data_IF_110108499420
#
_entry.id   IF_110108499420
#
_cell.length_a   1.000
_cell.length_b   1.000
_cell.length_c   1.000
_cell.angle_alpha   90.00
_cell.angle_beta   90.00
_cell.angle_gamma   90.00
#
_symmetry.space_group_name_H-M   'P 1'
#
loop_
_entity.id
_entity.type
_entity.pdbx_description
1 polymer ?
#
# COMPACT_ATOMS: atom_id res chain seq x y z
N UNK A 1 -13.87 -19.69 0.10
CA UNK A 1 -14.65 -18.17 -0.58
C UNK A 1 -16.32 -17.93 -1.23
N UNK A 2 -16.54 -17.36 0.05
CA UNK A 2 -18.26 -17.37 0.09
C UNK A 2 -18.74 -16.30 -0.55
N UNK A 3 -18.40 -15.71 -1.76
CA UNK A 3 -19.38 -14.74 -2.39
C UNK A 3 -18.38 -14.48 -3.42
N UNK A 4 -18.57 -14.04 -4.55
CA UNK A 4 -18.00 -14.16 -5.54
C UNK A 4 -18.73 -13.31 -6.83
N UNK A 5 -18.59 -12.00 -7.74
CA UNK A 5 -18.92 -11.47 -8.51
C UNK A 5 -17.90 -10.80 -9.46
N UNK A 6 -18.82 -11.21 -10.96
CA UNK A 6 -18.00 -10.29 -12.03
C UNK A 6 -17.89 -9.00 -12.10
N UNK A 7 -17.28 -8.08 -12.28
CA UNK A 7 -17.63 -6.36 -12.12
C UNK A 7 -17.89 -6.20 -13.89
N UNK A 8 -19.03 -5.65 -13.75
CA UNK A 8 -19.64 -4.96 -15.29
C UNK A 8 -18.31 -4.70 -16.41
N UNK A 9 -18.18 -4.75 -17.58
CA UNK A 9 -17.41 -4.78 -18.78
C UNK A 9 -16.80 -3.55 -19.28
N UNK A 10 -17.51 -2.68 -18.42
CA UNK A 10 -17.39 -1.13 -18.55
C UNK A 10 -15.93 -0.68 -18.30
N UNK A 11 -15.73 -1.01 -17.28
CA UNK A 11 -14.63 -0.90 -16.40
C UNK A 11 -13.28 -1.68 -16.68
N UNK A 12 -12.57 -0.83 -17.17
CA UNK A 12 -11.74 -1.86 -18.21
C UNK A 12 -9.97 -1.79 -17.51
N UNK A 13 -9.33 -0.89 -16.72
CA UNK A 13 -8.68 -0.52 -16.52
C UNK A 13 -8.47 -0.31 -14.89
N UNK A 14 -7.05 -1.02 -14.65
CA UNK A 14 -6.99 -0.88 -13.38
C UNK A 14 -6.38 0.49 -12.53
N UNK A 15 -6.22 1.86 -13.67
CA UNK A 15 -6.00 2.72 -12.92
C UNK A 15 -7.72 3.56 -12.51
N UNK A 16 -8.16 3.25 -13.73
CA UNK A 16 -9.43 3.09 -13.85
C UNK A 16 -10.54 3.16 -12.38
N UNK A 17 -10.03 1.62 -11.95
CA UNK A 17 -10.23 1.15 -10.61
C UNK A 17 -10.23 1.74 -9.32
N UNK A 18 -8.77 2.01 -9.53
CA UNK A 18 -7.78 2.45 -8.05
C UNK A 18 -8.06 4.06 -8.04
N UNK A 19 -8.38 4.79 -9.02
CA UNK A 19 -8.89 6.33 -9.03
C UNK A 19 -10.60 6.58 -8.31
N UNK A 20 -11.50 5.84 -9.03
CA UNK A 20 -12.95 5.11 -8.26
C UNK A 20 -12.75 5.29 -6.95
N UNK A 21 -11.41 3.99 -6.37
CA UNK A 21 -11.70 3.69 -4.73
C UNK A 21 -10.50 4.27 -3.98
N UNK A 22 -9.76 5.56 -4.57
CA UNK A 22 -8.30 6.28 -3.72
C UNK A 22 -9.59 6.84 -2.23
N UNK A 23 -10.81 7.01 -2.31
CA UNK A 23 -11.15 7.32 -1.03
C UNK A 23 -11.33 6.09 0.02
N UNK A 24 -11.27 4.85 -0.35
CA UNK A 24 -11.82 3.59 0.18
C UNK A 24 -10.34 3.65 1.38
N UNK A 25 -10.62 3.05 2.52
CA UNK A 25 -9.65 3.15 3.69
C UNK A 25 -9.19 1.41 3.51
N UNK A 26 -7.48 2.00 3.35
CA UNK A 26 -6.59 0.72 3.27
C UNK A 26 -6.43 0.01 2.05
N UNK A 27 -6.40 1.39 1.19
CA UNK A 27 -6.23 0.74 -0.50
C UNK A 27 -5.02 0.27 -0.95
N UNK A 28 -5.23 -0.90 -1.25
CA UNK A 28 -3.70 -1.32 -2.05
C UNK A 28 -3.94 -2.61 -3.10
N UNK A 29 -2.93 -1.82 -4.49
CA UNK A 29 -3.07 -2.11 -5.20
C UNK A 29 -1.22 -3.45 -5.05
N UNK A 30 -1.57 -5.20 -6.02
CA UNK A 30 -0.34 -5.77 -5.79
C UNK A 30 -0.75 -5.88 -6.86
N UNK A 31 0.58 -6.12 -7.79
CA UNK A 31 1.13 -6.52 -9.19
C UNK A 31 1.18 -8.14 -8.80
N UNK A 32 0.56 -9.19 -8.98
CA UNK A 32 1.16 -10.27 -8.76
C UNK A 32 0.65 -10.81 -10.17
N UNK A 33 1.92 -10.52 -10.95
CA UNK A 33 2.26 -11.43 -12.22
C UNK A 33 1.29 -10.55 -13.22
N UNK A 34 -0.02 -12.03 -13.94
CA UNK A 34 -0.92 -11.95 -14.58
C UNK A 34 -2.24 -11.85 -13.84
N UNK A 35 -2.01 -11.13 -12.23
CA UNK A 35 -3.78 -11.80 -11.45
C UNK A 35 -3.27 -10.40 -10.67
N UNK A 36 -3.28 -9.21 -11.08
CA UNK A 36 -3.33 -8.23 -10.12
C UNK A 36 -4.00 -8.24 -8.93
N UNK A 37 -3.94 -7.58 -8.23
CA UNK A 37 -4.98 -7.81 -6.90
C UNK A 37 -5.13 -5.92 -6.22
N UNK A 38 -6.56 -5.80 -6.20
CA UNK A 38 -7.09 -4.76 -5.79
C UNK A 38 -7.60 -4.93 -4.08
N UNK A 39 -7.02 -4.73 -2.97
CA UNK A 39 -7.47 -4.69 -1.90
C UNK A 39 -8.47 -3.37 -1.00
N UNK A 40 -9.00 -2.94 -0.47
CA UNK A 40 -9.58 -1.97 -0.02
C UNK A 40 -10.51 -2.80 1.24
N UNK A 41 -10.86 -1.67 2.47
CA UNK A 41 -11.54 -1.36 3.55
C UNK A 41 -11.26 -2.78 4.43
N UNK A 42 -9.93 -2.97 4.69
CA UNK A 42 -9.38 -4.24 5.48
C UNK A 42 -10.23 -3.89 6.97
N UNK A 43 -10.50 -5.47 7.25
CA UNK A 43 -11.51 -5.57 8.44
C UNK A 43 -10.95 -5.62 10.16
N UNK A 44 -9.53 -5.22 9.89
CA UNK A 44 -8.66 -4.67 11.17
C UNK A 44 -7.79 -4.30 10.69
N UNK A 45 -7.01 -3.13 11.09
CA UNK A 45 -5.55 -2.94 10.51
C UNK A 45 -4.52 -2.60 11.43
N UNK A 46 -3.09 -2.53 11.62
CA UNK A 46 -2.53 -2.31 12.60
C UNK A 46 -1.61 -0.92 11.64
N UNK A 47 -1.24 0.10 12.94
CA UNK A 47 -0.30 1.28 12.08
C UNK A 47 0.51 1.75 13.28
N UNK A 48 1.78 2.12 13.04
CA UNK A 48 2.99 2.55 14.27
C UNK A 48 2.61 3.62 13.54
N UNK A 49 3.12 4.82 14.28
CA UNK A 49 3.12 6.24 14.11
C UNK A 49 3.00 6.43 15.47
N UNK A 50 3.94 7.39 15.73
CA UNK A 50 4.29 8.45 17.16
C UNK A 50 4.51 7.65 18.16
N UNK A 51 5.77 6.81 17.71
CA UNK A 51 6.05 5.74 18.48
C UNK A 51 5.16 4.64 19.45
N UNK A 52 4.16 4.69 18.78
CA UNK A 52 2.95 4.29 19.37
C UNK A 52 2.12 3.29 17.91
N UNK A 53 1.89 2.01 18.58
CA UNK A 53 0.69 0.92 17.72
C UNK A 53 0.03 1.60 18.08
N UNK A 54 -1.15 1.19 16.90
CA UNK A 54 -2.79 2.03 17.07
C UNK A 54 -3.65 1.01 16.17
N UNK A 55 -4.33 -0.20 16.71
CA UNK A 55 -5.19 -0.84 16.14
C UNK A 55 -6.74 -0.62 16.14
N UNK A 56 -6.97 -1.12 14.78
CA UNK A 56 -8.60 -0.63 14.43
C UNK A 56 -9.12 -1.67 13.57
N UNK A 57 -10.73 -1.65 14.24
CA UNK A 57 -11.77 -2.58 13.78
C UNK A 57 -12.58 -1.89 13.36
N UNK A 58 -13.25 -2.24 11.92
CA UNK A 58 -14.39 -1.46 11.47
C UNK A 58 -15.67 -2.17 12.04
N UNK A 59 -16.31 -1.30 12.46
CA UNK A 59 -17.85 -1.87 12.92
C UNK A 59 -19.16 -2.15 12.02
N UNK A 60 -20.04 -2.29 12.87
CA UNK A 60 -21.49 -2.57 11.82
C UNK A 60 -21.69 -1.24 10.91
N UNK A 61 -20.95 -0.13 10.74
CA UNK A 61 -21.99 1.21 10.36
C UNK A 61 -20.45 1.43 9.45
N UNK A 62 -19.42 0.44 9.36
CA UNK A 62 -18.34 0.69 8.56
C UNK A 62 -17.20 2.04 8.84
N UNK A 63 -17.89 2.30 9.99
CA UNK A 63 -16.58 4.00 10.85
C UNK A 63 -15.26 2.34 11.49
N UNK A 64 -14.46 2.50 11.50
CA UNK A 64 -13.25 2.08 11.93
C UNK A 64 -13.01 2.62 13.61
N UNK A 65 -13.09 2.08 14.67
CA UNK A 65 -12.61 2.42 16.10
C UNK A 65 -11.40 1.53 16.53
N UNK A 66 -10.66 2.77 17.26
CA UNK A 66 -9.76 2.09 17.99
C UNK A 66 -10.35 1.52 18.89
N UNK A 67 -8.88 0.32 19.03
CA UNK A 67 -9.29 -0.78 20.27
C UNK A 67 -7.72 -0.24 20.91
N UNK A 68 -8.38 -0.36 22.55
CA UNK A 68 -7.17 -0.29 23.93
C UNK A 68 -6.36 -1.09 23.82
N UNK A 69 -6.78 -2.19 23.83
CA UNK A 69 -5.89 -3.57 24.41
C UNK A 69 -5.23 -3.81 23.03
N UNK A 70 -4.03 -4.05 22.39
CA UNK A 70 -3.48 -4.73 21.39
C UNK A 70 -1.86 -4.85 21.40
N UNK A 71 -1.67 -6.39 21.10
CA UNK A 71 -0.28 -6.73 20.86
C UNK A 71 -0.72 -7.20 19.33
N UNK A 72 0.70 -6.97 18.38
CA UNK A 72 0.88 -7.40 17.42
C UNK A 72 0.91 -8.94 17.10
N UNK A 73 1.66 -9.60 18.31
CA UNK A 73 1.42 -10.94 18.52
C UNK A 73 -0.04 -11.60 18.33
N UNK A 74 -0.99 -11.43 19.11
CA UNK A 74 -2.51 -11.60 19.31
C UNK A 74 -3.29 -10.94 17.88
N UNK A 75 -2.67 -10.19 17.17
CA UNK A 75 -3.29 -9.42 15.61
C UNK A 75 -2.68 -10.78 15.10
N UNK A 76 -1.79 -11.07 14.86
CA UNK A 76 -1.19 -12.26 13.31
C UNK A 76 -1.38 -13.49 14.02
N UNK A 77 -1.76 -13.96 15.44
CA UNK A 77 -2.41 -15.24 15.80
C UNK A 77 -3.53 -15.27 15.66
N UNK A 78 -4.37 -14.43 16.07
CA UNK A 78 -6.13 -14.61 16.20
C UNK A 78 -5.93 -14.92 14.44
N UNK A 79 -5.64 -14.82 13.17
CA UNK A 79 -6.06 -14.87 11.80
C UNK A 79 -5.40 -16.16 11.86
N UNK A 80 -4.74 -16.93 11.82
CA UNK A 80 -3.61 -18.05 11.13
C UNK A 80 -4.10 -19.16 11.53
N UNK A 81 -5.42 -19.32 11.95
CA UNK A 81 -5.95 -20.42 11.67
C UNK A 81 -7.34 -20.32 10.31
N UNK A 82 -6.95 -21.66 9.59
CA UNK A 82 -8.00 -22.15 8.93
C UNK A 82 -7.92 -22.04 7.77
N UNK A 83 -6.56 -21.88 6.99
CA UNK A 83 -7.12 -21.73 5.54
C UNK A 83 -5.63 -22.80 4.66
N UNK A 84 -5.51 -23.79 4.74
CA UNK A 84 -3.93 -24.42 4.50
C UNK A 84 -4.68 -24.34 2.71
N UNK A 85 -5.08 -23.24 1.83
CA UNK A 85 -5.22 -23.59 0.62
C UNK A 85 -3.96 -23.02 -0.12
N UNK A 86 -3.14 -23.77 -0.90
CA UNK A 86 -2.48 -23.39 -1.49
C UNK A 86 -2.35 -22.85 -3.01
N UNK A 87 -2.98 -21.49 -2.72
CA UNK A 87 -3.36 -20.89 -3.87
C UNK A 87 -2.00 -20.25 -4.32
N UNK A 88 -1.67 -19.89 -5.55
CA UNK A 88 -0.56 -19.65 -6.10
C UNK A 88 -0.32 -18.20 -6.11
N UNK A 89 -1.65 -17.80 -5.83
CA UNK A 89 -2.40 -16.29 -5.67
C UNK A 89 -2.87 -15.75 -4.74
N UNK A 90 -3.03 -14.56 -4.51
CA UNK A 90 -3.72 -14.29 -3.31
C UNK A 90 -5.14 -14.57 -3.22
N UNK A 91 -5.66 -14.81 -2.11
CA UNK A 91 -7.11 -15.40 -1.38
C UNK A 91 -7.63 -14.91 -0.36
N UNK A 92 -7.21 -13.51 0.09
CA UNK A 92 -7.73 -12.86 1.58
C UNK A 92 -6.43 -13.25 1.99
N UNK A 93 -6.49 -12.69 3.27
CA UNK A 93 -5.52 -12.14 4.29
C UNK A 93 -4.77 -10.90 5.02
N UNK A 94 -3.74 -10.84 5.32
CA UNK A 94 -2.98 -9.44 5.45
C UNK A 94 -1.97 -9.25 4.29
N UNK A 95 -2.20 -7.63 4.74
CA UNK A 95 -1.24 -7.05 3.48
C UNK A 95 -0.90 -6.21 4.02
N UNK A 96 0.52 -6.16 3.84
CA UNK A 96 1.16 -4.42 4.44
C UNK A 96 2.31 -4.19 4.17
N UNK A 97 2.95 -3.27 4.99
CA UNK A 97 4.33 -2.72 4.92
C UNK A 97 5.22 -2.33 6.37
N UNK A 98 6.18 -2.78 6.24
CA UNK A 98 7.55 -2.38 7.02
C UNK A 98 8.52 -1.34 6.45
N UNK A 99 8.34 -0.37 6.98
CA UNK A 99 9.83 0.83 6.26
C UNK A 99 10.90 0.52 7.01
N UNK A 100 12.26 1.15 6.27
CA UNK A 100 13.18 1.40 7.02
C UNK A 100 13.60 1.74 7.77
N UNK A 101 12.12 2.69 7.91
CA UNK A 101 12.61 3.83 9.36
C UNK A 101 11.85 3.49 10.25
N UNK A 102 10.96 2.20 10.38
CA UNK A 102 10.61 1.61 11.61
C UNK A 102 11.56 0.71 12.17
N UNK A 103 12.22 -0.04 11.40
CA UNK A 103 13.79 -0.83 12.20
C UNK A 103 14.76 0.33 12.35
N UNK A 104 14.84 1.66 11.98
CA UNK A 104 15.96 2.81 11.98
C UNK A 104 15.69 3.02 13.31
N UNK A 105 14.56 3.61 13.81
CA UNK A 105 13.86 4.11 15.27
C UNK A 105 14.38 3.35 16.48
N UNK A 106 14.78 2.03 16.21
CA UNK A 106 15.78 1.25 17.30
C UNK A 106 17.24 1.70 17.47
N UNK A 107 17.72 2.05 16.81
CA UNK A 107 19.10 2.56 16.84
C UNK A 107 19.52 4.00 16.53
N UNK A 108 18.56 5.03 15.87
CA UNK A 108 18.89 6.59 15.54
C UNK A 108 17.01 7.15 15.27
N UNK A 109 17.30 8.36 15.54
CA UNK A 109 16.39 9.67 15.85
C UNK A 109 15.79 9.54 14.14
N UNK A 110 14.78 9.08 14.18
CA UNK A 110 14.04 9.44 12.36
C UNK A 110 13.46 10.37 12.47
N UNK A 111 13.00 11.59 11.37
CA UNK A 111 12.35 11.93 11.32
C UNK A 111 10.83 11.57 11.06
N UNK A 112 9.79 11.55 12.19
CA UNK A 112 8.33 11.84 11.87
C UNK A 112 8.15 12.22 10.07
N UNK A 113 6.71 11.00 9.55
CA UNK A 113 6.16 11.18 8.37
C UNK A 113 4.86 11.43 8.50
N UNK A 114 4.27 11.61 7.77
CA UNK A 114 2.74 11.31 7.68
C UNK A 114 2.36 10.50 7.13
N UNK A 115 3.40 9.43 6.60
CA UNK A 115 3.00 7.99 6.00
C UNK A 115 3.34 7.24 7.68
N UNK A 116 2.79 6.40 8.06
CA UNK A 116 3.03 5.47 8.98
C UNK A 116 4.27 4.65 8.47
N UNK A 117 4.90 3.89 9.39
CA UNK A 117 6.73 3.30 9.30
C UNK A 117 6.31 1.63 9.22
N UNK A 118 4.94 1.82 9.41
CA UNK A 118 4.59 0.04 10.20
C UNK A 118 2.94 0.34 9.47
N UNK A 119 2.78 -0.62 8.38
CA UNK A 119 0.90 -0.85 8.54
C UNK A 119 0.82 -2.34 7.78
N UNK A 120 -0.47 -3.15 9.04
CA UNK A 120 -0.80 -4.47 8.45
C UNK A 120 -1.67 -4.28 8.32
N UNK A 121 -2.94 -4.61 7.02
CA UNK A 121 -3.96 -4.93 6.76
C UNK A 121 -4.79 -6.31 6.96
N UNK A 122 -6.24 -6.51 7.35
CA UNK A 122 -6.43 -8.09 7.17
C UNK A 122 -7.59 -7.54 6.55
N UNK A 123 -7.69 -8.82 4.97
CA UNK A 123 -8.41 -8.34 4.02
C UNK A 123 -9.37 -9.44 3.45
N UNK A 124 -10.44 -9.28 4.19
CA UNK A 124 -11.39 -10.49 3.48
C UNK A 124 -12.04 -10.45 2.28
N UNK A 125 -11.92 -9.36 1.52
CA UNK A 125 -12.53 -8.53 0.36
C UNK A 125 -11.86 -7.58 -0.28
N UNK A 126 -11.68 -8.19 -1.73
CA UNK A 126 -10.32 -8.14 -2.54
C UNK A 126 -11.16 -8.02 -4.16
N UNK A 127 -10.99 -7.35 -5.32
CA UNK A 127 -10.83 -7.32 -6.49
C UNK A 127 -9.56 -8.50 -6.60
N UNK A 128 -9.64 -8.69 -7.94
CA UNK A 128 -8.64 -9.42 -8.50
C UNK A 128 -9.38 -9.83 -10.07
N UNK A 129 -8.11 -9.43 -11.10
CA UNK A 129 -8.20 -9.66 -12.36
C UNK A 129 -7.53 -10.96 -12.68
N UNK A 130 -8.79 -11.58 -13.19
CA UNK A 130 -8.31 -12.88 -14.27
C UNK A 130 -8.74 -12.98 -15.44
N UNK A 131 -8.69 -13.97 -16.50
CA UNK A 131 -9.63 -13.96 -17.83
C UNK A 131 -10.39 -13.12 -18.30
N UNK A 132 -9.63 -12.05 -18.39
CA UNK A 132 -9.46 -10.61 -19.13
C UNK A 132 -10.57 -9.56 -18.33
N UNK A 133 -11.38 -10.41 -16.62
CA UNK A 133 -12.18 -9.63 -16.10
C UNK A 133 -11.49 -9.32 -14.88
N UNK A 134 -11.98 -8.30 -13.96
CA UNK A 134 -12.19 -8.01 -13.16
C UNK A 134 -13.67 -8.82 -12.36
N UNK A 135 -12.89 -9.62 -11.08
CA UNK A 135 -13.98 -10.23 -10.21
C UNK A 135 -13.72 -9.40 -8.51
N UNK A 136 -14.86 -9.43 -7.93
CA UNK A 136 -14.76 -9.05 -6.29
C UNK A 136 -14.87 -10.41 -5.38
N UNK A 137 -14.15 -10.56 -4.67
CA UNK A 137 -14.30 -11.94 -3.91
C UNK A 137 -14.10 -11.20 -2.23
N UNK A 138 -14.85 -12.18 -1.95
CA UNK A 138 -15.17 -11.67 -0.21
C UNK A 138 -15.64 -13.32 0.31
N UNK A 139 -15.26 -13.11 1.62
CA UNK A 139 -14.96 -14.30 2.96
C UNK A 139 -15.93 -13.58 3.88
N UNK A 140 -16.53 -12.14 3.81
CA UNK A 140 -17.27 -12.10 4.74
C UNK A 140 -18.80 -12.26 4.83
N UNK A 141 -19.03 -12.10 5.98
CA UNK A 141 -21.01 -12.06 6.54
C UNK A 141 -22.02 -11.32 5.44
N UNK A 142 -21.01 -10.15 5.70
CA UNK A 142 -21.89 -8.53 4.92
C UNK A 142 -21.72 -8.37 3.14
N UNK A 143 -20.92 -9.55 2.88
CA UNK A 143 -20.17 -9.63 1.16
C UNK A 143 -21.04 -8.58 0.25
N UNK A 144 -21.99 -9.27 0.30
CA UNK A 144 -23.49 -8.94 -0.59
C UNK A 144 -23.40 -7.93 -0.53
N UNK A 145 -23.76 -6.76 0.85
CA UNK A 145 -23.98 -5.71 1.01
C UNK A 145 -22.22 -4.58 1.14
N UNK A 146 -21.24 -5.21 0.54
CA UNK A 146 -19.96 -4.36 -0.01
C UNK A 146 -20.03 -4.63 -1.34
N UNK A 147 -20.65 -5.66 -1.44
CA UNK A 147 -20.78 -5.76 -3.28
C UNK A 147 -21.28 -4.43 -3.80
N UNK A 148 -22.70 -4.54 -3.39
CA UNK A 148 -23.70 -3.61 -4.16
C UNK A 148 -22.83 -1.91 -3.28
N UNK A 149 -22.08 -1.56 -2.39
CA UNK A 149 -21.26 -0.37 -2.10
C UNK A 149 -20.49 -0.45 -3.06
N UNK A 150 -19.57 -1.19 -3.07
CA UNK A 150 -18.75 -1.41 -4.49
C UNK A 150 -19.15 -0.78 -5.79
N UNK A 151 -20.21 -1.43 -6.42
CA UNK A 151 -20.83 -1.01 -7.67
C UNK A 151 -21.50 0.22 -7.40
N UNK A 152 -21.65 1.04 -6.58
CA UNK A 152 -22.48 2.22 -7.01
C UNK A 152 -20.80 3.23 -6.69
N UNK A 153 -20.01 3.01 -5.98
CA UNK A 153 -18.40 3.42 -6.37
C UNK A 153 -17.92 3.58 -7.81
N UNK A 154 -17.86 2.36 -8.23
CA UNK A 154 -17.47 1.68 -9.40
C UNK A 154 -17.97 2.69 -10.66
N UNK A 155 -19.51 3.15 -10.54
CA UNK A 155 -20.49 3.71 -11.33
C UNK A 155 -20.54 5.37 -11.32
N UNK A 156 -19.37 5.76 -10.37
CA UNK A 156 -19.39 7.12 -10.04
C UNK A 156 -19.00 7.50 -11.63
N UNK A 157 -19.39 8.85 -12.09
CA UNK A 157 -18.62 9.89 -12.93
C UNK A 157 -17.35 10.24 -12.34
N UNK A 158 -16.13 9.90 -12.95
CA UNK A 158 -14.80 10.27 -12.26
C UNK A 158 -13.75 10.84 -13.27
N UNK A 159 -13.44 12.14 -13.40
CA UNK A 159 -12.14 12.40 -14.21
C UNK A 159 -11.06 12.56 -13.31
N UNK A 160 -10.16 11.63 -14.52
CA UNK A 160 -8.57 11.84 -14.01
C UNK A 160 -8.24 12.62 -14.22
N UNK A 161 -7.51 13.19 -13.45
CA UNK A 161 -6.28 14.36 -13.63
C UNK A 161 -5.09 13.80 -14.11
N UNK A 162 -4.99 14.14 -15.45
CA UNK A 162 -3.77 13.26 -15.35
C UNK A 162 -2.24 14.06 -15.12
N UNK A 163 -1.53 13.34 -14.78
CA UNK A 163 -0.01 13.29 -13.78
C UNK A 163 0.58 14.32 -14.95
N UNK A 164 1.39 15.81 -14.55
CA UNK A 164 1.86 16.36 -15.06
C UNK A 164 3.05 17.04 -14.25
N UNK A 165 4.20 16.87 -15.02
CA UNK A 165 5.06 17.78 -14.45
C UNK A 165 5.32 19.47 -14.64
N UNK A 166 5.40 19.90 -13.95
CA UNK A 166 5.20 21.09 -14.14
C UNK A 166 6.86 22.26 -14.42
N UNK A 167 8.04 21.18 -13.60
CA UNK A 167 8.89 21.74 -14.39
C UNK A 167 9.67 20.59 -14.88
N UNK A 168 11.06 20.45 -15.21
CA UNK A 168 12.12 19.50 -15.18
C UNK A 168 12.47 18.80 -13.97
N UNK A 169 12.99 17.68 -14.00
CA UNK A 169 13.41 16.93 -13.08
C UNK A 169 14.75 17.72 -12.74
N UNK A 170 15.46 18.21 -11.39
CA UNK A 170 16.30 18.51 -10.80
C UNK A 170 17.19 17.56 -9.98
N UNK A 171 18.10 17.38 -10.19
CA UNK A 171 19.14 16.65 -9.03
C UNK A 171 18.89 18.09 -7.77
N UNK A 172 19.22 17.25 -6.70
CA UNK A 172 19.22 17.76 -5.34
C UNK A 172 20.64 18.27 -5.42
N UNK A 173 21.91 17.47 -6.09
CA UNK A 173 23.08 17.80 -5.60
C UNK A 173 23.54 18.40 -7.04
N UNK A 174 24.50 19.40 -6.29
CA UNK A 174 24.97 19.98 -7.60
C UNK A 174 26.08 19.00 -8.66
N UNK A 175 26.92 19.46 -9.63
CA UNK A 175 28.11 18.45 -10.47
C UNK A 175 29.16 17.98 -9.61
N UNK A 176 29.46 19.04 -8.56
CA UNK A 176 30.49 18.95 -7.85
C UNK A 176 30.26 18.83 -6.24
N UNK A 177 29.00 18.93 -6.13
CA UNK A 177 29.16 18.42 -4.60
C UNK A 177 28.81 16.66 -5.06
N UNK A 178 28.25 16.25 -5.74
CA UNK A 178 28.53 15.02 -5.84
C UNK A 178 29.58 14.20 -6.05
N UNK A 179 30.40 15.08 -6.92
CA UNK A 179 31.65 14.64 -7.21
C UNK A 179 32.82 14.83 -6.33
N UNK A 180 32.33 15.46 -5.05
CA UNK A 180 33.29 15.12 -3.83
C UNK A 180 32.66 14.27 -2.87
N UNK A 181 31.31 13.97 -2.66
CA UNK A 181 30.57 12.70 -2.23
C UNK A 181 31.47 12.05 -2.83
N UNK A 182 31.58 11.77 -4.30
CA UNK A 182 32.34 10.41 -4.16
C UNK A 182 33.59 9.96 -4.09
N UNK A 183 34.56 11.00 -4.71
CA UNK A 183 35.72 11.09 -3.89
C UNK A 183 36.08 10.50 -2.36
N UNK A 184 35.15 11.00 -1.90
CA UNK A 184 34.88 11.21 -0.06
C UNK A 184 35.31 9.32 0.21
N UNK A 185 34.23 8.93 -0.71
CA UNK A 185 33.90 7.11 -0.64
C UNK A 185 34.99 6.37 -1.54
N UNK A 186 35.82 7.21 -2.15
CA UNK A 186 36.56 6.47 -2.36
C UNK A 186 38.06 6.60 -1.44
N UNK A 187 37.74 7.23 -0.88
CA UNK A 187 39.32 7.48 0.20
C UNK A 187 38.74 6.59 1.14
N UNK A 188 37.60 6.25 1.79
CA UNK A 188 36.83 5.47 2.47
C UNK A 188 37.22 3.89 2.39
N UNK A 189 37.06 3.54 0.86
CA UNK A 189 37.29 2.17 0.41
C UNK A 189 38.61 2.40 0.50
N UNK A 190 39.85 3.27 0.25
CA UNK A 190 41.49 2.89 0.09
C UNK A 190 41.64 3.08 1.65
N UNK A 191 41.20 3.26 2.59
CA UNK A 191 41.58 3.64 4.01
C UNK A 191 40.88 2.05 4.63
N UNK A 192 40.75 1.20 4.11
CA UNK A 192 39.47 0.18 4.75
C UNK A 192 38.55 0.31 5.13
N UNK A 193 37.76 1.30 5.65
CA UNK A 193 36.53 1.85 6.19
C UNK A 193 35.76 1.44 5.69
N UNK A 194 35.84 0.83 4.68
CA UNK A 194 34.82 -0.17 4.17
C UNK A 194 34.38 -0.92 2.63
N UNK A 195 34.10 -1.92 2.43
CA UNK A 195 34.25 -2.43 1.18
C UNK A 195 33.84 -2.10 -0.08
N UNK A 196 32.60 -1.20 0.41
CA UNK A 196 31.20 -1.04 -1.06
C UNK A 196 30.32 0.36 0.26
N UNK A 197 30.11 0.99 -0.95
CA UNK A 197 29.15 2.18 -0.50
C UNK A 197 28.53 2.62 -1.79
N UNK A 198 27.04 2.59 -1.54
CA UNK A 198 26.15 3.26 -2.43
C UNK A 198 25.72 4.51 -3.15
N UNK A 199 26.28 5.45 -3.52
CA UNK A 199 25.96 6.84 -3.40
C UNK A 199 24.92 7.10 -4.44
N UNK A 200 23.62 7.94 -4.00
CA UNK A 200 22.24 8.10 -4.51
C UNK A 200 22.48 9.71 -4.54
N UNK A 201 21.63 9.98 -5.13
CA UNK A 201 21.60 11.41 -5.13
C UNK A 201 19.12 11.35 -5.70
N UNK A 202 19.02 12.31 -4.48
CA UNK A 202 17.23 12.58 -5.14
C UNK A 202 17.02 13.46 -6.23
N UNK A 203 16.02 13.23 -7.11
CA UNK A 203 15.48 14.08 -8.14
C UNK A 203 14.10 14.79 -7.99
N UNK A 204 14.03 16.07 -8.07
CA UNK A 204 12.91 16.79 -7.30
C UNK A 204 11.89 17.55 -8.29
N UNK A 205 10.73 17.18 -8.98
CA UNK A 205 9.82 18.17 -9.57
C UNK A 205 8.76 18.84 -9.06
N UNK A 206 8.36 19.54 -9.61
CA UNK A 206 7.27 20.08 -9.00
C UNK A 206 5.86 19.11 -10.11
N UNK A 207 5.28 18.57 -9.66
CA UNK A 207 3.77 17.86 -10.31
C UNK A 207 2.63 18.21 -10.54
N UNK A 208 2.01 18.06 -10.91
CA UNK A 208 0.29 18.72 -11.03
C UNK A 208 -0.73 17.55 -11.41
N UNK A 209 -1.62 17.42 -10.63
CA UNK A 209 -2.74 15.96 -11.18
C UNK A 209 -2.81 14.73 -10.31
N UNK A 210 -2.78 13.48 -10.79
CA UNK A 210 -3.13 12.44 -10.21
C UNK A 210 -1.83 11.26 -10.49
N UNK A 211 -1.32 10.60 -9.07
CA UNK A 211 -0.40 9.79 -9.75
C UNK A 211 -1.07 8.66 -9.91
N UNK A 212 -2.11 8.17 -10.16
CA UNK A 212 -2.92 7.08 -10.46
C UNK A 212 -3.23 7.18 -11.80
N UNK A 213 -2.98 8.02 -12.73
CA UNK A 213 -3.24 8.30 -13.97
C UNK A 213 -1.76 8.22 -15.11
N UNK A 214 -0.72 7.51 -14.01
CA UNK A 214 0.72 6.71 -14.18
C UNK A 214 0.29 4.93 -14.85
#
# INVERSE_FOLDING_TARGET
>A
MKFFCKLNQNIRSTSEILFKLHSTHGLVFLEDQNHPVIAFNPRHYVVYNNKQFKYFKINSIYQYEMMDEFTIDNFIQFHSANNPQTAATFSGGYIGFISYDYAAHQFTPVKERLQPSFYIGQYDSFLKFHDDHWYFYSDADDAEQQWQQLEILLNQKTQIETLSLQQTLRPRWSPATYRQAFQRIQDYILAGDCYQINLTQEFIAKAQGSPLSL
#
